data_IF_323310272691
#
_entry.id   IF_323310272691
#
_cell.length_a   1.000
_cell.length_b   1.000
_cell.length_c   1.000
_cell.angle_alpha   90.00
_cell.angle_beta   90.00
_cell.angle_gamma   90.00
#
_symmetry.space_group_name_H-M   'P 1'
#
loop_
_entity.id
_entity.type
_entity.pdbx_description
1 polymer ?
#
# COMPACT_ATOMS: atom_id res chain seq x y z
N UNK A 1 -0.02 24.50 -7.39
CA UNK A 1 -0.20 23.22 -7.07
C UNK A 1 0.78 21.88 -7.59
N UNK A 2 1.35 21.33 -7.29
CA UNK A 2 1.78 19.90 -7.41
C UNK A 2 0.64 18.82 -7.71
N UNK A 3 1.35 18.00 -8.67
CA UNK A 3 0.46 16.16 -8.81
C UNK A 3 1.29 15.91 -8.06
N UNK A 4 0.90 14.86 -6.99
CA UNK A 4 1.02 13.70 -6.02
C UNK A 4 0.70 12.73 -6.96
N UNK A 5 1.45 11.81 -7.39
CA UNK A 5 0.91 10.25 -7.83
C UNK A 5 1.49 9.43 -7.01
N UNK A 6 -0.09 8.59 -6.72
CA UNK A 6 0.10 7.40 -5.99
C UNK A 6 -0.22 6.15 -6.30
N UNK A 7 0.62 4.63 -7.15
CA UNK A 7 -0.02 4.23 -7.36
C UNK A 7 0.87 2.76 -7.38
N UNK A 8 0.27 1.88 -7.97
CA UNK A 8 0.65 -0.12 -8.15
C UNK A 8 0.01 -0.62 -8.94
N UNK A 9 0.53 -1.62 -9.27
CA UNK A 9 0.20 -2.92 -9.97
C UNK A 9 1.01 -4.27 -9.12
N UNK A 10 -0.14 -5.15 -9.18
CA UNK A 10 0.19 -5.92 -8.32
C UNK A 10 0.29 -7.42 -9.01
N UNK A 11 1.11 -8.50 -8.63
CA UNK A 11 1.04 -10.18 -9.54
C UNK A 11 -0.69 -9.99 -9.63
N UNK A 12 -1.09 -10.15 -10.80
CA UNK A 12 -3.10 -10.97 -11.25
C UNK A 12 -3.55 -9.61 -10.90
N UNK A 13 -2.88 -8.89 -10.46
CA UNK A 13 -3.77 -7.44 -10.25
C UNK A 13 -3.49 -6.72 -11.64
N UNK A 14 -4.57 -5.51 -11.33
CA UNK A 14 -4.74 -4.19 -11.90
C UNK A 14 -4.19 -3.17 -11.94
N UNK A 15 -3.64 -2.28 -11.97
CA UNK A 15 -2.95 -1.13 -12.00
C UNK A 15 -4.32 0.16 -11.21
N UNK A 16 -3.80 0.79 -10.09
CA UNK A 16 -4.54 1.44 -9.12
C UNK A 16 -3.42 2.53 -9.17
N UNK A 17 -4.17 3.77 -9.32
CA UNK A 17 -3.66 4.75 -9.71
C UNK A 17 -4.82 6.11 -8.85
N UNK A 18 -4.03 6.63 -7.81
CA UNK A 18 -4.62 8.27 -6.98
C UNK A 18 -3.66 9.33 -7.35
N UNK A 19 -4.58 10.12 -7.88
CA UNK A 19 -4.14 11.53 -8.32
C UNK A 19 -4.75 12.85 -7.31
N UNK A 20 -3.68 13.39 -6.96
CA UNK A 20 -4.11 14.34 -5.20
C UNK A 20 -2.96 15.97 -5.53
N UNK A 21 -3.88 16.75 -5.71
CA UNK A 21 -2.82 18.18 -5.72
C UNK A 21 -2.41 18.77 -4.10
N UNK A 22 -1.48 18.82 -4.35
CA UNK A 22 -0.65 19.47 -2.87
C UNK A 22 -0.91 20.94 -3.02
N UNK A 23 -1.10 21.76 -2.07
CA UNK A 23 -1.13 22.65 -1.80
C UNK A 23 -0.91 22.99 -0.57
N UNK A 24 0.04 24.23 -1.00
CA UNK A 24 0.31 25.16 0.57
C UNK A 24 -0.39 25.62 1.12
N UNK A 25 -0.15 24.99 2.77
CA UNK A 25 -1.16 25.12 3.62
C UNK A 25 -1.52 26.31 4.58
N UNK A 26 -1.79 27.34 4.63
CA UNK A 26 -1.49 28.58 5.10
C UNK A 26 -2.70 29.10 6.01
N UNK A 27 -3.07 28.23 6.18
CA UNK A 27 -4.46 28.29 8.14
C UNK A 27 -4.99 26.84 8.44
N UNK A 28 -5.28 26.44 9.20
CA UNK A 28 -5.41 26.15 10.39
C UNK A 28 -6.40 24.76 10.34
N UNK A 29 -7.15 24.39 9.74
CA UNK A 29 -7.87 23.31 10.10
C UNK A 29 -8.91 22.55 9.08
N UNK A 30 -8.93 22.86 7.66
CA UNK A 30 -9.13 21.99 6.83
C UNK A 30 -8.17 21.96 5.45
N UNK A 31 -7.05 21.33 6.57
CA UNK A 31 -5.43 21.16 5.91
C UNK A 31 -5.91 19.92 5.41
N UNK A 32 -5.84 19.07 6.30
CA UNK A 32 -5.74 17.31 5.47
C UNK A 32 -6.79 16.99 4.30
N UNK A 33 -8.19 17.71 4.55
CA UNK A 33 -8.97 17.46 3.41
C UNK A 33 -8.80 17.89 2.51
N UNK A 34 -7.82 19.32 1.96
CA UNK A 34 -7.75 19.85 1.06
C UNK A 34 -6.73 19.32 0.26
N UNK A 35 -5.50 18.72 1.11
CA UNK A 35 -4.52 18.68 0.45
C UNK A 35 -4.31 17.65 -0.12
N UNK A 36 -5.75 16.65 -0.35
CA UNK A 36 -5.65 15.55 -0.65
C UNK A 36 -6.43 15.70 -1.93
N UNK A 37 -7.21 16.49 -2.75
CA UNK A 37 -8.23 16.99 -3.42
C UNK A 37 -7.84 15.80 -4.63
N UNK A 38 -8.50 15.29 -5.22
CA UNK A 38 -8.47 14.23 -5.97
C UNK A 38 -8.34 14.99 -7.37
N UNK A 39 -7.86 13.99 -8.17
CA UNK A 39 -7.29 14.77 -9.48
C UNK A 39 -8.25 13.91 -10.29
N UNK A 40 -9.68 14.42 -10.56
CA UNK A 40 -10.48 13.46 -12.03
C UNK A 40 -10.30 13.78 -13.22
N UNK A 41 -10.07 14.63 -13.67
CA UNK A 41 -9.38 14.79 -15.27
C UNK A 41 -8.59 14.85 -15.93
N UNK A 42 -7.25 13.70 -15.38
CA UNK A 42 -6.63 13.13 -15.72
C UNK A 42 -6.96 12.26 -16.98
N UNK A 43 -5.74 12.01 -17.50
CA UNK A 43 -5.71 10.93 -18.44
C UNK A 43 -4.86 9.93 -17.96
N UNK A 44 -4.84 8.62 -17.77
CA UNK A 44 -3.74 8.40 -16.87
C UNK A 44 -3.55 6.38 -17.81
N UNK A 45 -2.36 6.30 -18.27
CA UNK A 45 -2.60 5.43 -18.60
C UNK A 45 -1.25 4.44 -18.17
N UNK A 46 -1.33 2.96 -18.35
CA UNK A 46 0.01 2.00 -18.15
C UNK A 46 -0.22 1.14 -19.29
N UNK A 47 1.15 0.85 -19.39
CA UNK A 47 2.11 0.13 -20.46
C UNK A 47 2.52 -0.94 -19.91
N UNK A 48 2.93 -2.51 -20.37
CA UNK A 48 3.55 -3.28 -20.53
C UNK A 48 4.75 -3.93 -21.18
N UNK A 49 4.56 -2.85 -22.17
CA UNK A 49 5.61 -2.83 -23.39
C UNK A 49 4.98 -3.23 -24.86
N UNK A 50 4.08 -4.04 -24.75
CA UNK A 50 3.29 -5.01 -26.04
C UNK A 50 2.06 -3.75 -26.20
N UNK A 51 1.39 -3.56 -24.84
CA UNK A 51 0.07 -3.03 -24.82
C UNK A 51 -0.03 -1.63 -23.93
N UNK A 52 -0.90 -0.70 -23.95
CA UNK A 52 -1.63 0.04 -23.39
C UNK A 52 -2.82 0.32 -23.27
N UNK A 53 -3.24 0.46 -21.83
CA UNK A 53 -4.59 1.03 -21.24
C UNK A 53 -4.57 2.34 -20.45
N UNK A 54 -5.86 2.60 -21.30
CA UNK A 54 -6.26 4.24 -20.24
C UNK A 54 -7.63 3.18 -19.23
N UNK A 55 -6.74 3.61 -18.08
CA UNK A 55 -7.25 3.97 -16.92
C UNK A 55 -8.69 4.74 -16.29
N UNK A 56 -9.37 3.68 -15.81
CA UNK A 56 -10.92 4.14 -15.64
C UNK A 56 -11.06 4.86 -14.65
N UNK A 57 -11.49 6.39 -14.26
CA UNK A 57 -11.62 7.19 -12.93
C UNK A 57 -12.84 6.43 -12.25
N UNK A 58 -12.78 6.00 -11.03
CA UNK A 58 -13.59 5.55 -10.32
C UNK A 58 -14.21 6.12 -8.26
N UNK A 59 -15.28 6.30 -8.21
CA UNK A 59 -15.04 6.96 -6.81
C UNK A 59 -15.28 5.20 -5.66
N UNK A 60 -13.58 5.82 -4.65
CA UNK A 60 -13.24 4.92 -4.09
C UNK A 60 -13.22 5.19 -2.55
N UNK A 61 -14.45 5.01 -2.24
CA UNK A 61 -15.19 5.56 -0.27
C UNK A 61 -13.72 5.29 0.38
N UNK A 62 -13.35 4.08 0.45
CA UNK A 62 -12.37 3.50 1.68
C UNK A 62 -11.36 4.15 1.46
N UNK A 63 -10.35 5.20 0.55
CA UNK A 63 -9.16 5.65 0.53
C UNK A 63 -9.31 6.74 0.56
N UNK A 64 -8.40 8.07 0.93
CA UNK A 64 -8.42 9.20 0.52
C UNK A 64 -7.15 9.13 -0.38
N UNK A 65 -7.19 10.28 -1.53
CA UNK A 65 -7.95 10.63 -2.16
C UNK A 65 -9.48 9.66 -2.39
N UNK A 66 -10.72 10.47 -2.39
CA UNK A 66 -11.81 9.21 -2.64
C UNK A 66 -11.91 9.00 -4.34
N UNK A 67 -10.96 8.89 -4.88
CA UNK A 67 -10.97 8.48 -6.60
C UNK A 67 -9.69 8.35 -7.12
N UNK A 68 -10.03 7.03 -7.47
CA UNK A 68 -9.59 6.00 -7.97
C UNK A 68 -9.19 5.94 -9.92
N UNK A 69 -7.88 6.07 -10.48
CA UNK A 69 -8.06 5.44 -11.62
C UNK A 69 -7.67 3.85 -11.67
N UNK A 70 -8.62 2.88 -12.37
CA UNK A 70 -8.03 1.48 -12.36
C UNK A 70 -7.62 1.02 -13.58
N UNK A 71 -7.18 0.01 -14.05
CA UNK A 71 -7.15 -0.93 -14.96
C UNK A 71 -8.34 -2.15 -15.30
N UNK A 72 -8.39 -2.71 -16.61
CA UNK A 72 -9.08 -3.71 -16.43
C UNK A 72 -8.70 -4.85 -17.55
N UNK A 73 -7.75 -4.49 -18.34
CA UNK A 73 -7.17 -5.09 -19.51
C UNK A 73 -5.93 -5.84 -18.95
N UNK A 74 -4.86 -5.05 -18.55
CA UNK A 74 -3.18 -5.17 -18.22
C UNK A 74 -2.95 -5.60 -16.92
N UNK A 75 -3.01 -7.13 -16.31
CA UNK A 75 -2.80 -7.89 -15.34
C UNK A 75 -1.38 -7.55 -15.52
N UNK A 76 -1.57 -7.51 -13.93
CA UNK A 76 0.41 -7.70 -13.50
C UNK A 76 1.05 -9.04 -13.63
N UNK A 77 2.45 -9.17 -14.11
CA UNK A 77 3.24 -10.28 -14.66
C UNK A 77 4.44 -10.36 -13.67
N UNK A 78 5.10 -11.13 -12.88
CA UNK A 78 6.04 -11.32 -11.84
C UNK A 78 7.29 -10.78 -12.95
N UNK A 79 8.05 -10.14 -12.68
CA UNK A 79 9.20 -9.91 -13.29
C UNK A 79 8.73 -8.51 -14.46
N UNK A 80 7.80 -8.00 -15.16
CA UNK A 80 7.60 -7.38 -15.90
C UNK A 80 7.49 -5.94 -15.41
N UNK A 81 7.73 -5.46 -16.57
CA UNK A 81 7.98 -3.94 -16.30
C UNK A 81 6.96 -3.35 -16.71
N UNK A 82 6.59 -2.31 -16.03
CA UNK A 82 5.06 -1.20 -16.73
C UNK A 82 5.68 0.00 -16.68
N UNK A 83 4.81 1.00 -17.15
CA UNK A 83 4.97 2.56 -17.41
C UNK A 83 3.85 2.73 -17.46
N UNK A 84 3.82 3.92 -16.52
CA UNK A 84 2.93 4.51 -15.69
C UNK A 84 3.16 6.26 -16.81
N UNK A 85 1.69 6.89 -17.43
CA UNK A 85 1.74 7.84 -17.85
C UNK A 85 0.54 8.63 -17.38
N UNK A 86 0.78 9.79 -16.72
CA UNK A 86 -0.08 10.79 -16.30
C UNK A 86 -0.17 12.11 -17.26
N UNK A 87 -1.13 12.25 -18.24
CA UNK A 87 -1.34 13.73 -18.79
C UNK A 87 -2.41 14.66 -18.00
N UNK A 88 -2.13 15.67 -17.37
CA UNK A 88 -2.95 16.61 -16.87
C UNK A 88 -2.43 18.11 -16.73
N UNK A 89 -3.50 18.68 -17.81
CA UNK A 89 -3.21 20.29 -17.66
C UNK A 89 -2.16 20.62 -18.74
N UNK A 90 -1.66 19.80 -20.09
CA UNK A 90 -0.48 19.71 -20.67
C UNK A 90 0.80 19.37 -20.15
N UNK A 91 0.99 18.94 -18.95
CA UNK A 91 1.86 18.35 -17.98
C UNK A 91 1.82 16.51 -18.03
N UNK A 92 2.72 16.29 -18.28
CA UNK A 92 2.93 14.64 -18.64
C UNK A 92 4.16 14.38 -17.11
N UNK A 93 3.48 12.89 -16.54
CA UNK A 93 4.18 12.62 -15.86
C UNK A 93 4.49 11.03 -16.18
N UNK A 94 5.61 10.58 -15.78
CA UNK A 94 5.65 9.22 -16.10
C UNK A 94 6.29 8.78 -14.94
N UNK A 95 6.30 7.42 -14.33
CA UNK A 95 7.07 6.51 -13.45
C UNK A 95 7.15 4.94 -14.09
N UNK A 96 8.07 3.81 -13.49
CA UNK A 96 8.11 2.92 -14.01
C UNK A 96 8.66 2.22 -13.13
N UNK A 97 7.83 1.03 -12.82
CA UNK A 97 8.02 0.29 -12.09
C UNK A 97 7.95 -1.22 -12.47
N UNK A 98 8.86 -2.38 -11.95
CA UNK A 98 8.91 -3.50 -11.98
C UNK A 98 8.08 -4.40 -10.93
N UNK A 99 7.70 -5.73 -11.13
CA UNK A 99 6.56 -6.71 -10.29
C UNK A 99 7.68 -6.93 -9.80
N UNK A 100 8.44 -7.43 -8.56
CA UNK A 100 9.83 -7.89 -8.22
C UNK A 100 8.75 -9.60 -7.66
N UNK A 101 10.17 -10.56 -7.51
CA UNK A 101 9.74 -11.95 -7.60
C UNK A 101 9.27 -11.92 -5.84
N UNK A 102 8.21 -12.94 -5.98
CA UNK A 102 7.95 -12.53 -4.39
C UNK A 102 8.47 -13.69 -3.17
N UNK A 103 8.46 -12.95 -2.03
CA UNK A 103 8.93 -13.68 -0.91
C UNK A 103 8.05 -14.18 -0.06
N UNK A 104 8.30 -15.59 0.26
CA UNK A 104 7.53 -16.12 0.74
C UNK A 104 8.05 -16.02 2.10
N UNK A 105 7.20 -15.99 2.96
CA UNK A 105 6.83 -16.02 4.15
C UNK A 105 7.73 -17.97 4.59
N UNK A 106 8.60 -17.87 5.58
CA UNK A 106 8.69 -18.85 6.23
C UNK A 106 7.41 -19.31 7.30
N UNK A 107 7.76 -18.38 8.20
CA UNK A 107 6.91 -18.83 9.35
C UNK A 107 6.43 -16.91 9.84
N UNK A 108 5.03 -17.25 10.75
CA UNK A 108 4.81 -16.22 11.30
C UNK A 108 4.25 -16.69 12.80
N UNK A 109 5.04 -15.96 14.06
CA UNK A 109 5.05 -16.50 15.43
C UNK A 109 3.75 -15.45 15.94
N UNK A 110 3.42 -16.31 16.86
CA UNK A 110 2.13 -15.25 17.81
C UNK A 110 2.90 -15.38 19.27
N UNK A 111 3.16 -14.53 20.11
CA UNK A 111 3.70 -14.35 21.30
C UNK A 111 3.03 -13.43 21.93
N UNK A 112 1.91 -13.78 23.42
CA UNK A 112 1.60 -12.94 24.11
C UNK A 112 2.49 -11.50 24.69
N UNK A 113 1.53 -10.47 24.62
CA UNK A 113 2.46 -9.23 24.68
C UNK A 113 3.25 -8.86 26.41
N UNK A 114 4.40 -8.44 26.77
CA UNK A 114 4.31 -8.41 27.97
C UNK A 114 3.51 -7.59 28.67
N UNK A 115 3.08 -8.63 29.92
CA UNK A 115 2.09 -8.19 31.12
C UNK A 115 0.52 -8.13 30.17
N UNK A 116 0.26 -8.90 29.48
CA UNK A 116 -0.95 -9.24 29.25
C UNK A 116 -1.11 -10.27 28.60
N UNK A 117 -1.89 -11.34 28.93
CA UNK A 117 -1.75 -12.57 28.23
C UNK A 117 -3.41 -12.73 27.06
N UNK A 118 -3.87 -11.37 27.20
CA UNK A 118 -5.30 -11.49 26.08
C UNK A 118 -5.17 -10.73 25.29
N UNK A 119 -3.48 -10.36 24.96
CA UNK A 119 -2.97 -9.67 23.60
C UNK A 119 -1.73 -10.22 23.12
N UNK A 120 -1.28 -10.53 21.61
CA UNK A 120 -0.43 -11.26 21.18
C UNK A 120 -0.06 -10.36 20.24
N UNK A 121 1.46 -10.53 19.73
CA UNK A 121 2.44 -10.06 19.07
C UNK A 121 2.89 -11.13 17.57
N UNK A 122 2.35 -10.37 16.87
CA UNK A 122 2.60 -11.60 15.54
C UNK A 122 4.14 -11.00 15.46
N UNK A 123 5.00 -11.86 14.73
CA UNK A 123 6.57 -11.81 14.21
C UNK A 123 6.51 -12.81 12.58
N UNK A 124 6.74 -12.19 11.27
CA UNK A 124 7.28 -13.14 10.58
C UNK A 124 8.44 -13.01 10.10
N UNK A 125 8.99 -14.14 9.72
CA UNK A 125 10.12 -14.74 9.47
C UNK A 125 10.08 -15.12 8.02
N UNK A 126 11.45 -14.66 7.81
CA UNK A 126 11.44 -14.84 5.88
C UNK A 126 12.99 -14.76 5.65
N UNK A 127 13.67 -15.07 4.40
CA UNK A 127 14.94 -14.80 3.66
C UNK A 127 14.53 -13.99 2.86
N UNK A 128 15.22 -12.94 3.09
CA UNK A 128 15.75 -11.45 2.71
C UNK A 128 16.83 -12.01 1.17
N UNK A 129 16.25 -11.77 0.02
CA UNK A 129 17.57 -11.98 -1.28
C UNK A 129 18.68 -10.98 -0.69
N UNK A 130 19.51 -11.51 -0.85
CA UNK A 130 20.85 -10.51 -1.03
C UNK A 130 21.16 -10.50 -1.70
N UNK A 131 21.53 -8.69 -1.99
CA UNK A 131 22.47 -8.12 -3.21
C UNK A 131 21.77 -7.22 -3.66
N UNK A 132 20.49 -7.32 -3.36
CA UNK A 132 19.33 -6.17 -3.85
C UNK A 132 18.64 -5.22 -2.82
N UNK A 133 18.35 -4.25 -3.42
CA UNK A 133 17.93 -3.37 -1.73
C UNK A 133 16.50 -3.37 -2.27
N UNK A 134 16.00 -3.81 -0.72
CA UNK A 134 14.46 -4.23 -0.73
C UNK A 134 13.74 -3.56 0.09
N UNK A 135 12.46 -3.23 -0.24
CA UNK A 135 11.21 -2.68 0.62
C UNK A 135 10.22 -3.51 1.09
N UNK A 136 9.84 -3.26 2.09
CA UNK A 136 8.33 -4.44 2.41
C UNK A 136 7.44 -3.20 3.01
N UNK A 137 6.26 -3.65 2.71
CA UNK A 137 5.54 -3.08 3.54
C UNK A 137 4.35 -4.40 3.35
N UNK A 138 3.62 -4.12 5.07
CA UNK A 138 2.78 -5.33 5.44
C UNK A 138 1.36 -4.39 5.63
N UNK A 139 0.49 -5.22 5.15
CA UNK A 139 -1.01 -5.19 5.30
C UNK A 139 -1.26 -6.27 5.93
N UNK A 140 -2.53 -6.08 6.60
CA UNK A 140 -3.13 -7.38 7.97
C UNK A 140 -4.76 -7.39 7.44
N UNK A 141 -5.25 -8.11 7.59
CA UNK A 141 -6.51 -8.17 7.37
C UNK A 141 -7.24 -8.90 8.99
N UNK A 142 -8.13 -9.02 9.54
CA UNK A 142 -8.66 -9.36 10.75
C UNK A 142 -10.44 -9.92 10.08
N UNK A 143 -10.28 -11.69 9.62
CA UNK A 143 -11.20 -12.03 9.16
C UNK A 143 -12.52 -11.24 10.03
N UNK A 144 -14.17 -11.14 9.44
CA UNK A 144 -15.02 -10.80 10.10
C UNK A 144 -15.11 -9.33 10.61
N UNK A 145 -14.45 -8.34 10.71
CA UNK A 145 -13.90 -7.17 11.81
C UNK A 145 -13.52 -6.46 10.72
N UNK A 146 -12.60 -6.55 9.87
CA UNK A 146 -12.01 -5.78 8.71
C UNK A 146 -12.48 -5.90 7.25
N UNK A 147 -12.88 -4.90 6.57
CA UNK A 147 -13.46 -5.10 5.20
C UNK A 147 -13.17 -5.52 4.21
N UNK A 148 -11.27 -4.67 4.47
CA UNK A 148 -10.34 -4.68 3.89
C UNK A 148 -8.68 -4.88 4.47
N UNK A 149 -7.80 -5.07 3.78
CA UNK A 149 -6.38 -5.04 4.07
C UNK A 149 -6.16 -3.53 4.65
N UNK A 150 -5.51 -3.25 5.81
CA UNK A 150 -4.98 -2.42 6.55
C UNK A 150 -3.71 -2.17 6.19
N UNK A 151 -2.97 -1.47 5.98
CA UNK A 151 -1.71 -0.87 6.04
C UNK A 151 -1.51 -0.75 7.90
N UNK A 152 -0.12 -2.07 7.79
CA UNK A 152 -0.29 -2.14 9.21
C UNK A 152 0.87 -1.23 10.02
N UNK A 153 0.51 -0.67 11.43
CA UNK A 153 1.69 0.14 12.24
C UNK A 153 2.98 -0.31 11.76
N UNK A 154 3.70 0.83 11.89
CA UNK A 154 5.05 0.43 11.31
C UNK A 154 5.82 -0.33 10.14
N UNK A 155 4.33 -1.13 9.61
CA UNK A 155 4.84 -2.12 8.62
C UNK A 155 5.38 -1.57 6.66
N UNK A 156 6.22 -0.43 7.14
CA UNK A 156 6.67 0.11 6.12
C UNK A 156 8.28 -0.31 6.53
N UNK A 157 9.28 -0.99 6.11
CA UNK A 157 10.59 -0.54 6.23
C UNK A 157 11.56 -1.23 4.77
N UNK A 158 12.90 -0.96 5.29
CA UNK A 158 13.83 -1.41 4.23
C UNK A 158 14.68 -2.40 4.60
N UNK A 159 15.37 -3.51 4.13
CA UNK A 159 15.94 -4.83 4.32
C UNK A 159 17.55 -3.68 5.23
N UNK A 160 17.82 -2.77 5.02
CA UNK A 160 18.95 -2.04 5.70
C UNK A 160 18.87 -2.34 7.12
N UNK A 161 17.68 -2.52 7.58
CA UNK A 161 17.15 -2.46 8.96
C UNK A 161 17.48 -3.97 9.34
N UNK A 162 17.64 -4.83 8.62
CA UNK A 162 17.84 -6.45 8.82
C UNK A 162 18.70 -6.65 9.08
N UNK A 163 19.23 -6.87 10.42
CA UNK A 163 20.47 -7.33 11.12
C UNK A 163 21.18 -9.01 10.60
N UNK A 164 20.04 -9.89 10.11
CA UNK A 164 20.12 -11.26 9.92
C UNK A 164 20.27 -11.75 9.12
N UNK A 165 20.78 -12.99 8.27
CA UNK A 165 20.42 -13.54 7.28
C UNK A 165 18.67 -13.98 7.10
N UNK A 166 17.91 -14.36 8.54
CA UNK A 166 17.33 -14.56 8.55
C UNK A 166 16.27 -12.76 9.22
N UNK A 167 15.32 -12.74 7.75
CA UNK A 167 14.70 -11.48 8.24
C UNK A 167 13.30 -12.17 9.02
N UNK A 168 13.24 -10.74 10.35
CA UNK A 168 12.11 -10.83 11.11
C UNK A 168 11.34 -9.50 11.05
N UNK A 169 10.12 -9.42 10.75
CA UNK A 169 9.78 -8.24 11.17
C UNK A 169 7.97 -8.31 12.10
N UNK A 170 7.90 -7.64 12.91
CA UNK A 170 6.83 -7.32 14.06
C UNK A 170 5.65 -7.00 12.92
N UNK A 171 4.65 -7.53 13.47
CA UNK A 171 3.41 -7.41 12.55
C UNK A 171 2.51 -6.78 13.81
N UNK A 172 1.93 -5.68 13.06
CA UNK A 172 1.41 -5.06 14.37
C UNK A 172 -0.18 -4.95 13.53
N UNK A 173 -1.24 -4.81 13.46
CA UNK A 173 -2.75 -4.72 13.38
C UNK A 173 -2.71 -3.90 12.24
N UNK A 174 -3.08 -3.53 11.26
CA UNK A 174 -3.56 -2.65 10.47
C UNK A 174 -4.64 -1.81 10.86
N UNK A 175 -4.96 -0.65 10.50
CA UNK A 175 -6.39 0.19 11.42
C UNK A 175 -6.89 1.46 10.05
N UNK A 176 -8.08 1.59 10.01
CA UNK A 176 -9.02 2.99 9.34
C UNK A 176 -8.39 3.85 9.66
N UNK A 177 -7.98 4.90 9.13
CA UNK A 177 -7.40 6.28 9.70
C UNK A 177 -8.98 7.08 10.44
N UNK A 178 -10.43 6.22 10.20
CA UNK A 178 -11.37 6.93 10.56
C UNK A 178 -11.76 6.47 12.50
N UNK A 179 -10.52 5.26 12.41
CA UNK A 179 -10.90 4.62 13.82
C UNK A 179 -9.65 5.02 15.02
N UNK A 180 -9.06 5.60 14.84
CA UNK A 180 -7.69 5.98 15.66
C UNK A 180 -7.65 5.79 16.91
N UNK A 181 -9.25 6.20 17.44
CA UNK A 181 -9.49 6.41 18.88
C UNK A 181 -9.93 4.94 19.71
N UNK A 182 -10.02 4.19 18.29
CA UNK A 182 -10.20 2.16 19.27
C UNK A 182 -9.56 1.68 19.22
N UNK A 183 -8.07 1.98 18.34
CA UNK A 183 -6.77 1.41 17.69
C UNK A 183 -6.55 0.85 18.88
N UNK A 184 -6.10 -0.74 18.62
CA UNK A 184 -5.12 -1.25 19.45
C UNK A 184 -4.20 -2.08 17.93
N UNK A 185 -2.59 -2.26 18.52
CA UNK A 185 -1.92 -2.74 17.62
C UNK A 185 -1.48 -4.22 17.94
N UNK A 186 -2.39 -4.74 18.67
CA UNK A 186 -2.16 -6.34 18.93
C UNK A 186 -3.41 -7.41 18.41
N UNK A 187 -3.15 -8.56 18.34
CA UNK A 187 -3.81 -9.36 17.99
C UNK A 187 -5.05 -9.97 19.28
N UNK A 188 -6.25 -10.29 19.32
CA UNK A 188 -6.66 -11.09 20.34
C UNK A 188 -6.80 -12.54 19.94
N UNK A 189 -6.86 -13.51 20.98
CA UNK A 189 -7.54 -14.93 21.03
C UNK A 189 -8.50 -14.85 20.21
N UNK A 190 -8.59 -15.88 19.21
CA UNK A 190 -9.26 -16.29 18.66
C UNK A 190 -9.64 -15.49 16.86
N UNK A 191 -8.76 -14.23 16.69
CA UNK A 191 -8.73 -13.58 15.32
C UNK A 191 -8.01 -14.16 14.19
N UNK A 192 -8.51 -14.28 13.12
CA UNK A 192 -8.77 -14.94 12.08
C UNK A 192 -7.88 -13.94 11.27
N UNK A 193 -6.51 -13.57 11.06
CA UNK A 193 -5.50 -12.96 10.67
C UNK A 193 -5.05 -13.12 9.22
N UNK A 194 -4.93 -12.64 8.36
CA UNK A 194 -4.71 -12.36 6.91
C UNK A 194 -3.53 -11.39 6.54
#
# INVERSE_FOLDING_TARGET
>A
SEVVVEGGITADGFAKVYLSQSKILNSTWDSIALSKLPVMSAKVTVSDGSQTEILVGRIDKGRLPYFVYTGSQIRGEVGKVYMLTVMYRGKEITARTTIPEPILLDSIRLQPTEGCDTLYQATAYFNDPKGEANYYKIFTQVEEKDEDYYNAFMGTFSDEILVSPVATAEIYRGFRHTELNKYTPFFTPGEKVN
#
